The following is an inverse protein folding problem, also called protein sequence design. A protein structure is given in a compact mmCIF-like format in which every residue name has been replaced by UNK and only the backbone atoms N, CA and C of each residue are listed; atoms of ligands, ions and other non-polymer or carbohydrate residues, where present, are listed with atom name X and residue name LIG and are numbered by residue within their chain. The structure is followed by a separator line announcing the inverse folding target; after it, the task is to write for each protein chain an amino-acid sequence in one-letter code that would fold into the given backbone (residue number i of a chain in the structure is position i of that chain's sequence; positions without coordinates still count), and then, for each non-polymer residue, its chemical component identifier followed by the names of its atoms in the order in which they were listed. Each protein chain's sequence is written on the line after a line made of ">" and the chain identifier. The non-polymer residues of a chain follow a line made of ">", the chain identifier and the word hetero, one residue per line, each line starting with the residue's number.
data_IF_284340662488
#
_entry.id   IF_284340662488
#
_cell.length_a   1.000
_cell.length_b   1.000
_cell.length_c   1.000
_cell.angle_alpha   90.00
_cell.angle_beta   90.00
_cell.angle_gamma   90.00
#
_symmetry.space_group_name_H-M   'P 1'
#
loop_
_entity.id
_entity.type
_entity.pdbx_description
1 polymer ?
#
# COMPACT_ATOMS: atom_id res chain seq x y z
N UNK A 1 2.63 -23.96 -41.40
CA UNK A 1 3.02 -23.84 -39.96
C UNK A 1 3.40 -22.37 -39.80
N UNK A 2 4.35 -22.01 -40.89
CA UNK A 2 5.39 -20.68 -40.03
C UNK A 2 4.42 -19.51 -39.93
N UNK A 3 3.25 -19.45 -41.53
CA UNK A 3 1.95 -18.38 -41.33
C UNK A 3 1.49 -18.38 -39.81
N UNK A 4 1.30 -19.51 -39.83
CA UNK A 4 -0.34 -19.76 -38.62
C UNK A 4 0.20 -19.10 -37.03
N UNK A 5 1.77 -19.99 -37.10
CA UNK A 5 2.54 -18.74 -36.09
C UNK A 5 2.79 -17.89 -35.51
N UNK A 6 2.97 -16.98 -36.64
CA UNK A 6 3.38 -15.47 -36.54
C UNK A 6 1.80 -14.97 -36.65
N UNK A 7 0.65 -15.22 -37.31
CA UNK A 7 -0.44 -15.00 -36.59
C UNK A 7 -0.59 -14.72 -35.18
N UNK A 8 -0.74 -15.78 -35.21
CA UNK A 8 -1.14 -16.29 -33.44
C UNK A 8 -0.02 -15.48 -32.62
N UNK A 9 1.27 -15.35 -33.18
CA UNK A 9 1.83 -14.23 -31.98
C UNK A 9 1.50 -12.96 -31.62
N UNK A 10 1.21 -12.45 -32.86
CA UNK A 10 0.09 -11.35 -33.32
C UNK A 10 -0.75 -10.99 -32.79
N UNK A 11 -1.62 -12.06 -32.43
CA UNK A 11 -2.99 -11.59 -31.91
C UNK A 11 -2.67 -11.78 -30.49
N UNK A 12 -1.62 -12.68 -29.80
CA UNK A 12 -1.35 -12.32 -28.45
C UNK A 12 -0.82 -11.44 -28.11
N UNK A 13 -0.24 -10.36 -29.00
CA UNK A 13 0.85 -9.03 -28.63
C UNK A 13 -1.18 -7.88 -28.76
N UNK A 14 -1.81 -7.93 -29.35
CA UNK A 14 -3.05 -7.45 -29.07
C UNK A 14 -3.30 -7.55 -27.52
N UNK A 15 -3.77 -8.42 -26.88
CA UNK A 15 -4.05 -8.82 -26.07
C UNK A 15 -3.11 -8.26 -24.79
N UNK A 16 -2.09 -7.87 -24.59
CA UNK A 16 -1.25 -7.41 -24.09
C UNK A 16 -1.63 -5.84 -23.62
N UNK A 17 -1.90 -5.22 -24.49
CA UNK A 17 -2.49 -3.45 -24.71
C UNK A 17 -3.20 -2.93 -23.78
N UNK A 18 -4.35 -3.48 -23.56
CA UNK A 18 -4.91 -2.93 -22.51
C UNK A 18 -4.70 -3.39 -20.31
N UNK A 19 -3.59 -2.24 -20.12
CA UNK A 19 -3.63 -2.55 -18.86
C UNK A 19 -4.49 -1.27 -18.19
N UNK A 20 -4.63 -1.45 -16.65
CA UNK A 20 -5.11 -0.30 -16.47
C UNK A 20 -4.15 1.00 -16.27
N UNK A 21 -4.98 2.37 -16.23
CA UNK A 21 -4.05 3.57 -16.22
C UNK A 21 -3.72 3.50 -15.22
N UNK A 22 -2.22 3.30 -14.50
CA UNK A 22 -1.77 3.67 -13.86
C UNK A 22 -0.88 5.57 -13.43
N UNK A 23 -1.93 5.83 -12.43
CA UNK A 23 -1.42 7.21 -12.23
C UNK A 23 -0.02 7.65 -11.58
N UNK A 24 0.95 8.02 -12.23
CA UNK A 24 2.06 8.21 -11.75
C UNK A 24 2.64 9.61 -11.75
N UNK A 25 2.97 10.03 -10.56
CA UNK A 25 3.55 11.33 -10.74
C UNK A 25 4.64 12.08 -11.47
N UNK A 26 5.11 13.02 -12.29
CA UNK A 26 6.07 13.49 -13.50
C UNK A 26 7.38 12.28 -12.92
N UNK A 27 7.54 12.81 -11.56
CA UNK A 27 9.09 12.76 -11.14
C UNK A 27 9.06 11.13 -10.55
N UNK A 28 7.76 10.07 -10.59
CA UNK A 28 8.04 8.80 -9.68
C UNK A 28 9.35 8.07 -9.73
N UNK A 29 10.19 7.75 -11.19
CA UNK A 29 10.40 7.27 -11.51
C UNK A 29 12.37 7.63 -11.20
N UNK A 30 12.38 8.84 -11.12
CA UNK A 30 13.75 9.50 -10.70
C UNK A 30 13.50 9.19 -8.64
N UNK A 31 12.82 9.26 -8.19
CA UNK A 31 12.17 9.75 -7.16
C UNK A 31 12.27 8.34 -6.01
N UNK A 32 11.85 7.12 -6.84
CA UNK A 32 11.46 5.43 -6.29
C UNK A 32 12.93 4.55 -6.54
N UNK A 33 13.79 5.10 -7.45
CA UNK A 33 15.08 4.33 -7.18
C UNK A 33 16.29 4.90 -6.07
N UNK A 34 15.69 5.89 -5.46
CA UNK A 34 16.19 6.15 -4.10
C UNK A 34 15.82 6.08 -2.92
N UNK A 35 14.31 5.23 -3.39
CA UNK A 35 13.83 4.84 -1.97
C UNK A 35 13.81 3.22 -1.89
N UNK A 36 14.84 3.44 -0.46
CA UNK A 36 15.53 1.98 0.21
C UNK A 36 14.18 1.55 1.66
N UNK A 37 13.52 2.74 1.79
CA UNK A 37 12.69 2.70 2.95
C UNK A 37 11.60 3.12 3.25
N UNK A 38 10.49 2.55 3.30
CA UNK A 38 8.97 2.73 3.06
C UNK A 38 8.41 2.86 4.57
N UNK A 39 7.53 3.65 5.36
CA UNK A 39 6.98 3.75 6.53
C UNK A 39 5.28 3.57 6.25
N UNK A 40 4.67 3.33 7.31
CA UNK A 40 3.41 3.17 7.04
C UNK A 40 2.61 4.34 8.41
N UNK A 41 2.23 5.14 7.99
CA UNK A 41 1.63 6.19 8.86
C UNK A 41 0.52 5.94 9.18
N UNK A 42 -0.02 6.20 10.16
CA UNK A 42 -1.30 5.87 11.50
C UNK A 42 -2.38 6.05 10.58
N UNK A 43 -3.34 5.80 9.62
CA UNK A 43 -4.56 5.74 9.09
C UNK A 43 -5.80 6.62 9.40
N UNK A 44 -6.19 7.56 8.72
CA UNK A 44 -7.84 8.32 9.35
C UNK A 44 -8.82 7.19 9.70
N UNK A 45 -8.86 6.70 10.99
CA UNK A 45 -10.21 5.88 11.40
C UNK A 45 -11.13 6.70 11.81
N UNK A 46 -12.91 6.49 11.17
CA UNK A 46 -13.90 6.91 12.06
C UNK A 46 -14.92 5.99 11.92
N UNK A 47 -15.48 6.07 13.51
CA UNK A 47 -16.56 4.90 13.26
C UNK A 47 -17.63 5.76 13.45
N UNK A 48 -18.90 5.30 12.42
CA UNK A 48 -20.21 5.92 12.39
C UNK A 48 -21.37 5.42 13.18
N UNK A 49 -20.95 6.47 14.47
CA UNK A 49 -22.43 5.70 15.57
C UNK A 49 -23.52 5.77 15.53
N UNK A 50 -24.38 5.14 16.03
CA UNK A 50 -25.69 5.29 16.48
C UNK A 50 -26.12 7.00 17.44
N UNK A 51 -27.10 7.36 17.23
CA UNK A 51 -27.61 8.19 17.99
C UNK A 51 -27.85 8.06 19.64
N UNK A 52 -27.72 6.90 20.27
CA UNK A 52 -27.58 6.30 21.07
C UNK A 52 -26.20 5.76 21.87
N UNK A 53 -25.19 5.92 20.81
CA UNK A 53 -24.09 5.40 21.24
C UNK A 53 -23.52 6.80 21.54
N UNK A 54 -22.46 6.06 23.11
CA UNK A 54 -21.31 7.00 23.74
C UNK A 54 -20.32 7.33 22.57
N UNK A 55 -20.30 8.73 22.15
CA UNK A 55 -19.31 9.40 21.46
C UNK A 55 -18.05 8.69 21.92
N UNK A 56 -17.81 9.19 22.93
CA UNK A 56 -16.86 9.07 23.81
C UNK A 56 -15.68 7.65 23.56
N UNK A 57 -16.76 6.87 23.84
CA UNK A 57 -16.14 5.20 23.44
C UNK A 57 -15.94 4.65 21.98
N UNK A 58 -16.84 5.69 20.92
CA UNK A 58 -16.50 4.90 19.32
C UNK A 58 -15.32 6.19 19.28
N UNK A 59 -14.92 7.01 20.01
CA UNK A 59 -13.55 7.86 19.66
C UNK A 59 -12.51 7.24 19.90
N UNK A 60 -12.46 6.41 21.04
CA UNK A 60 -11.14 5.80 21.73
C UNK A 60 -11.24 4.62 20.47
N UNK A 61 -12.42 3.82 20.09
CA UNK A 61 -12.55 2.76 19.40
C UNK A 61 -11.45 2.93 18.27
N UNK A 62 -12.13 4.21 17.43
CA UNK A 62 -11.34 4.39 16.35
C UNK A 62 -10.10 4.61 16.53
N UNK A 63 -9.17 5.33 17.28
CA UNK A 63 -8.14 5.51 17.61
C UNK A 63 -7.11 4.04 18.07
N UNK A 64 -7.93 3.13 18.78
CA UNK A 64 -6.88 1.88 18.76
C UNK A 64 -7.26 0.93 17.58
N UNK A 65 -8.39 1.56 16.89
CA UNK A 65 -8.55 0.92 15.31
C UNK A 65 -7.52 1.02 14.24
N UNK A 66 -7.21 2.77 14.35
CA UNK A 66 -6.22 3.34 13.77
C UNK A 66 -4.52 2.45 13.64
N UNK A 67 -4.38 2.76 15.09
CA UNK A 67 -2.92 1.08 15.11
C UNK A 67 -2.97 0.00 14.81
N UNK A 68 -4.45 -0.60 15.39
CA UNK A 68 -4.48 -2.01 14.50
C UNK A 68 -4.50 -2.00 13.33
N UNK A 69 -5.13 -1.48 12.37
CA UNK A 69 -5.18 -1.54 11.14
C UNK A 69 -3.70 -0.74 10.45
N UNK A 70 -2.70 -0.24 11.40
CA UNK A 70 -1.42 0.30 10.70
C UNK A 70 -0.20 -1.20 10.75
N UNK A 71 -0.82 -1.91 11.85
CA UNK A 71 -0.01 -2.92 12.29
C UNK A 71 -0.67 -4.71 11.39
N UNK A 72 -1.76 -4.45 10.90
CA UNK A 72 -2.41 -5.19 10.06
C UNK A 72 -1.39 -4.52 8.30
N UNK A 73 -1.57 -3.69 8.08
CA UNK A 73 -0.94 -3.30 6.69
C UNK A 73 0.57 -3.49 6.69
N UNK A 74 1.04 -2.94 7.80
CA UNK A 74 2.52 -3.66 7.87
C UNK A 74 2.60 -5.34 7.67
N UNK A 75 1.95 -6.35 8.72
CA UNK A 75 2.15 -7.33 8.67
C UNK A 75 1.14 -8.19 7.03
N UNK A 76 0.88 -7.21 6.48
CA UNK A 76 0.61 -7.50 4.85
C UNK A 76 1.96 -7.35 4.40
N UNK A 77 2.35 -6.44 4.33
CA UNK A 77 3.68 -6.11 3.21
C UNK A 77 4.63 -6.91 3.57
N UNK A 78 4.97 -7.15 4.92
CA UNK A 78 6.06 -7.63 5.21
C UNK A 78 5.23 -9.28 4.62
N UNK A 79 4.64 -10.45 4.56
CA UNK A 79 3.87 -11.14 3.86
C UNK A 79 4.38 -11.40 2.37
N UNK A 80 3.94 -10.28 1.97
CA UNK A 80 4.00 -9.83 0.57
C UNK A 80 5.48 -9.44 0.27
N UNK A 81 6.33 -9.08 0.83
CA UNK A 81 7.87 -8.99 0.85
C UNK A 81 8.91 -10.47 1.33
N UNK A 82 7.85 -11.33 1.77
CA UNK A 82 8.44 -12.76 1.96
C UNK A 82 8.08 -13.80 0.58
N UNK A 83 6.73 -12.90 0.15
CA UNK A 83 6.82 -13.75 -1.36
C UNK A 83 7.91 -13.52 -2.51
N UNK A 84 8.24 -12.74 -2.10
CA UNK A 84 9.16 -11.86 -3.22
C UNK A 84 8.64 -10.95 -4.04
N UNK A 85 7.43 -10.55 -3.72
CA UNK A 85 6.69 -9.58 -4.31
C UNK A 85 7.17 -8.09 -4.34
N UNK A 86 7.60 -8.03 -3.08
CA UNK A 86 8.16 -6.78 -2.93
C UNK A 86 9.90 -6.90 -2.93
N UNK A 87 10.80 -6.47 -3.39
CA UNK A 87 12.23 -6.24 -3.61
C UNK A 87 12.68 -5.23 -3.68
N UNK A 88 13.98 -4.88 -2.87
CA UNK A 88 14.55 -3.99 -2.47
C UNK A 88 14.33 -2.75 -1.81
N UNK A 89 13.15 -3.19 -0.99
CA UNK A 89 12.53 -1.86 -0.33
C UNK A 89 12.52 -3.03 1.21
N UNK A 90 13.04 -1.90 2.31
CA UNK A 90 12.69 -2.33 3.56
C UNK A 90 11.41 -1.45 4.32
N UNK A 91 10.78 -1.99 5.37
CA UNK A 91 9.20 -1.26 5.51
C UNK A 91 9.82 -1.26 7.53
N UNK A 92 9.65 -0.01 7.20
CA UNK A 92 10.48 0.10 8.54
C UNK A 92 8.90 -0.10 9.71
N UNK A 93 9.34 -0.32 10.81
CA UNK A 93 8.12 -0.81 12.08
C UNK A 93 7.38 0.15 12.58
N UNK A 94 5.95 0.11 12.84
CA UNK A 94 5.16 1.43 12.97
C UNK A 94 5.74 1.60 14.46
N UNK A 95 5.77 1.07 15.19
CA UNK A 95 6.42 2.06 16.15
C UNK A 95 7.30 3.11 16.06
N UNK A 96 8.43 2.64 15.60
CA UNK A 96 9.59 3.19 14.76
C UNK A 96 9.07 4.25 14.20
N UNK A 97 7.79 3.92 13.49
CA UNK A 97 7.08 5.34 12.50
C UNK A 97 6.89 6.57 13.74
N UNK A 98 5.79 6.08 14.72
CA UNK A 98 5.32 6.75 15.24
C UNK A 98 6.20 7.43 16.05
N UNK A 99 7.03 6.97 16.68
CA UNK A 99 8.14 7.56 17.41
C UNK A 99 8.54 8.98 16.71
N UNK A 100 9.26 8.89 15.19
CA UNK A 100 9.56 9.86 14.26
C UNK A 100 8.45 10.56 14.25
N UNK A 101 7.09 10.52 13.78
CA UNK A 101 6.30 11.34 13.70
C UNK A 101 5.46 12.29 14.97
N UNK A 102 5.61 11.77 16.27
CA UNK A 102 5.69 12.19 17.18
C UNK A 102 6.83 13.53 17.41
N UNK A 103 8.15 12.77 17.30
CA UNK A 103 9.52 13.99 17.32
C UNK A 103 9.11 14.85 16.21
N UNK A 104 8.57 14.91 15.01
CA UNK A 104 8.37 15.79 13.74
C UNK A 104 7.03 17.02 14.32
N UNK A 105 6.12 16.61 15.29
CA UNK A 105 5.27 17.78 15.56
C UNK A 105 4.18 17.22 15.11
#
# INVERSE_FOLDING_TARGET
>A
MRLFTTTLLLALLCLASCGPKVYEAPNMASVSRSHQLIAIVPPSVAIKGRPKDDQAQLEAAAREDTYTFQREIYSWMLRRKQQGKIRGLEIMDPETTNTKLERAG
#
